data_IF_091959291672
#
_entry.id   IF_091959291672
#
_cell.length_a   1.000
_cell.length_b   1.000
_cell.length_c   1.000
_cell.angle_alpha   90.00
_cell.angle_beta   90.00
_cell.angle_gamma   90.00
#
_symmetry.space_group_name_H-M   'P 1'
#
loop_
_entity.id
_entity.type
_entity.pdbx_description
1 polymer ?
#
# COMPACT_ATOMS: atom_id res chain seq x y z
N UNK A 1 -9.62 17.51 3.88
CA UNK A 1 -8.58 17.92 4.93
C UNK A 1 -9.33 18.93 6.32
N UNK A 2 -9.39 18.28 7.14
CA UNK A 2 -9.42 19.16 7.92
C UNK A 2 -8.30 20.36 8.79
N UNK A 3 -9.16 21.14 9.12
CA UNK A 3 -7.94 22.38 9.54
C UNK A 3 -8.20 22.42 10.81
N UNK A 4 -6.60 22.69 11.40
CA UNK A 4 -6.31 22.28 12.79
C UNK A 4 -6.47 24.56 13.09
N UNK A 5 -6.87 24.08 14.84
CA UNK A 5 -6.88 25.13 15.41
C UNK A 5 -5.95 26.09 16.45
N UNK A 6 -4.59 24.84 16.24
CA UNK A 6 -3.47 24.92 16.98
C UNK A 6 -2.29 23.89 16.26
N UNK A 7 -0.78 25.18 16.35
CA UNK A 7 0.27 24.84 15.63
C UNK A 7 1.07 23.06 16.44
N UNK A 8 0.46 22.36 16.61
CA UNK A 8 1.70 21.29 17.61
C UNK A 8 1.10 20.20 18.27
N UNK A 9 -0.19 19.81 18.55
CA UNK A 9 -0.84 18.69 19.31
C UNK A 9 -1.76 18.05 18.49
N UNK A 10 -1.38 17.65 17.14
CA UNK A 10 -3.04 17.08 16.42
C UNK A 10 -2.66 15.68 16.60
N UNK A 11 -1.78 14.63 17.32
CA UNK A 11 -1.44 13.46 17.68
C UNK A 11 -0.52 12.84 18.57
N UNK A 12 -1.30 12.00 19.32
CA UNK A 12 -0.35 11.40 20.63
C UNK A 12 -1.06 10.45 21.04
N UNK A 13 -0.58 9.23 21.68
CA UNK A 13 -1.47 8.00 22.13
C UNK A 13 -0.46 7.91 23.50
N UNK A 14 -0.76 6.88 24.41
CA UNK A 14 -0.21 5.96 25.55
C UNK A 14 -0.93 4.71 25.99
N UNK A 15 -0.17 4.09 26.88
CA UNK A 15 -0.46 3.23 27.21
C UNK A 15 -1.65 2.56 27.67
N UNK A 16 -2.44 3.34 28.01
CA UNK A 16 -3.87 3.31 28.31
C UNK A 16 -5.14 3.91 27.47
N UNK A 17 -4.29 4.48 26.60
CA UNK A 17 -5.21 5.10 25.20
C UNK A 17 -5.30 4.67 23.70
N UNK A 18 -6.03 4.05 23.19
CA UNK A 18 -5.07 4.15 21.36
C UNK A 18 -4.57 5.37 21.18
N UNK A 19 -4.91 5.88 19.70
CA UNK A 19 -4.41 6.88 19.03
C UNK A 19 -5.35 8.08 19.01
N UNK A 20 -5.13 8.90 19.60
CA UNK A 20 -5.73 10.31 20.07
C UNK A 20 -5.54 11.71 19.09
N UNK A 21 -6.49 11.74 17.99
CA UNK A 21 -6.60 13.02 17.49
C UNK A 21 -7.13 14.32 17.82
N UNK A 22 -6.32 15.57 17.77
CA UNK A 22 -6.85 16.70 18.21
C UNK A 22 -6.49 17.24 19.29
N UNK A 23 -5.98 18.08 20.06
CA UNK A 23 -6.10 18.72 21.30
C UNK A 23 -6.90 18.44 22.34
N UNK A 24 -7.64 18.09 23.37
CA UNK A 24 -8.59 17.75 23.46
C UNK A 24 -9.33 16.63 23.54
N UNK A 25 -8.74 15.87 22.58
CA UNK A 25 -9.69 14.54 22.02
C UNK A 25 -10.51 14.56 21.07
N UNK A 26 -9.93 15.58 19.96
CA UNK A 26 -11.27 15.49 18.92
C UNK A 26 -12.11 14.09 18.34
N UNK A 27 -10.77 13.14 18.49
CA UNK A 27 -11.29 11.96 18.00
C UNK A 27 -10.19 11.03 18.79
N UNK A 28 -10.76 10.30 19.66
CA UNK A 28 -10.44 8.99 20.59
C UNK A 28 -10.66 7.72 20.54
N UNK A 29 -9.86 6.93 20.14
CA UNK A 29 -9.79 5.62 19.99
C UNK A 29 -9.37 5.16 21.61
N UNK A 30 -10.03 4.66 21.98
CA UNK A 30 -10.03 3.82 23.36
C UNK A 30 -9.24 2.27 23.45
N UNK A 31 -8.22 2.07 24.27
CA UNK A 31 -7.86 0.28 24.34
C UNK A 31 -9.39 -0.91 23.55
N UNK A 32 -8.72 -1.82 23.24
CA UNK A 32 -10.27 -2.72 23.09
C UNK A 32 -11.25 -1.64 22.80
N UNK A 33 -11.00 -0.92 21.79
CA UNK A 33 -12.46 -0.19 21.03
C UNK A 33 -13.00 -1.30 20.21
N UNK A 34 -13.36 -2.41 19.60
CA UNK A 34 -13.73 -3.00 19.13
C UNK A 34 -14.84 -4.11 20.00
N UNK A 35 -14.52 -3.67 21.00
CA UNK A 35 -15.35 -4.75 22.48
C UNK A 35 -16.05 -3.83 23.39
N UNK A 36 -15.57 -2.35 23.58
CA UNK A 36 -15.95 -1.22 24.35
C UNK A 36 -16.63 -0.52 23.69
N UNK A 37 -17.33 0.64 24.33
CA UNK A 37 -17.61 1.88 23.42
C UNK A 37 -17.23 2.63 24.24
N UNK A 38 -16.09 3.09 24.05
CA UNK A 38 -15.21 4.58 25.06
C UNK A 38 -14.11 5.26 24.25
N UNK A 39 -14.44 4.59 22.74
CA UNK A 39 -14.29 5.32 21.87
C UNK A 39 -15.07 6.83 21.44
N UNK A 40 -14.39 7.69 21.38
CA UNK A 40 -15.52 9.11 21.04
C UNK A 40 -14.92 10.11 19.87
N UNK A 41 -15.83 11.01 19.64
CA UNK A 41 -15.62 11.67 18.70
C UNK A 41 -16.15 13.00 18.98
N UNK A 42 -15.36 14.30 19.21
CA UNK A 42 -16.16 16.09 19.44
C UNK A 42 -15.25 16.68 18.81
N UNK A 43 -15.73 17.27 17.82
CA UNK A 43 -14.60 18.18 17.24
C UNK A 43 -15.33 19.18 17.52
N UNK A 44 -14.03 19.83 18.41
CA UNK A 44 -14.50 21.26 19.43
C UNK A 44 -13.46 21.94 19.73
N UNK A 45 -12.08 21.12 20.04
CA UNK A 45 -11.11 21.64 20.14
C UNK A 45 -10.13 21.97 19.47
N UNK A 46 -9.60 21.00 18.52
CA UNK A 46 -8.56 21.44 18.06
C UNK A 46 -9.07 21.31 16.47
N UNK A 47 -9.86 20.92 16.08
CA UNK A 47 -10.43 21.03 14.28
C UNK A 47 -11.50 21.94 13.89
N UNK A 48 -11.22 22.73 12.88
CA UNK A 48 -12.69 23.12 12.70
C UNK A 48 -13.92 22.09 11.88
N UNK A 49 -14.62 22.21 12.61
CA UNK A 49 -16.66 21.71 11.29
C UNK A 49 -16.36 22.44 10.74
N UNK A 50 -16.38 21.65 9.21
CA UNK A 50 -16.83 21.90 7.76
C UNK A 50 -18.05 22.99 7.69
N UNK A 51 -17.33 24.25 6.37
CA UNK A 51 -18.53 24.49 5.96
C UNK A 51 -19.77 23.64 5.94
N UNK A 52 -20.87 24.17 6.45
CA UNK A 52 -22.41 23.37 6.41
C UNK A 52 -22.43 22.11 7.17
N UNK A 53 -21.53 22.30 7.94
CA UNK A 53 -22.12 21.00 8.65
C UNK A 53 -22.03 21.87 10.07
N UNK A 54 -22.74 21.32 11.10
CA UNK A 54 -23.17 22.23 12.76
C UNK A 54 -23.00 20.63 13.43
N UNK A 55 -23.27 19.85 13.04
CA UNK A 55 -22.83 18.86 14.11
C UNK A 55 -21.51 17.86 14.64
N UNK A 56 -21.08 18.69 15.88
CA UNK A 56 -19.51 18.12 16.37
C UNK A 56 -19.29 16.36 16.00
N UNK A 57 -20.19 15.98 16.36
CA UNK A 57 -20.20 14.47 16.24
C UNK A 57 -19.89 13.96 14.44
N UNK A 58 -19.79 14.98 13.89
CA UNK A 58 -20.46 14.49 12.56
C UNK A 58 -19.33 13.10 11.67
N UNK A 59 -18.03 12.73 12.43
CA UNK A 59 -17.60 12.23 11.98
C UNK A 59 -18.11 10.81 12.08
N UNK A 60 -18.76 10.69 13.31
CA UNK A 60 -19.51 9.32 13.54
C UNK A 60 -20.86 8.69 14.14
N UNK A 61 -21.93 10.21 13.61
CA UNK A 61 -23.34 10.35 14.25
C UNK A 61 -23.73 10.24 15.56
N UNK A 62 -22.69 10.31 16.70
CA UNK A 62 -22.97 9.67 17.82
C UNK A 62 -21.24 10.38 18.66
N UNK A 63 -21.49 10.76 19.74
CA UNK A 63 -20.28 11.03 20.68
C UNK A 63 -19.27 9.51 20.71
N UNK A 64 -20.03 8.61 21.39
CA UNK A 64 -19.07 7.31 21.84
C UNK A 64 -19.55 6.66 20.46
N UNK A 65 -18.63 5.64 20.07
CA UNK A 65 -18.59 4.58 19.42
C UNK A 65 -17.85 3.12 19.63
N UNK A 66 -18.76 2.19 19.01
CA UNK A 66 -17.58 1.02 19.30
C UNK A 66 -17.03 0.84 17.63
N UNK A 67 -15.80 0.34 17.55
CA UNK A 67 -14.63 0.08 16.52
C UNK A 67 -15.11 -1.24 16.05
N UNK A 68 -16.10 -1.57 14.70
CA UNK A 68 -15.67 -2.56 13.88
C UNK A 68 -14.22 -3.20 13.55
N UNK A 69 -13.66 -1.79 12.67
CA UNK A 69 -12.73 -2.06 12.61
C UNK A 69 -11.61 -0.92 12.01
N UNK A 70 -10.82 -1.08 11.93
CA UNK A 70 -9.60 0.40 11.78
C UNK A 70 -8.82 -0.09 10.37
N UNK A 71 -8.77 0.36 9.61
CA UNK A 71 -7.58 0.55 8.19
C UNK A 71 -6.53 1.88 8.43
N UNK A 72 -5.07 0.75 8.50
CA UNK A 72 -4.40 2.32 8.45
C UNK A 72 -3.28 2.20 7.47
N UNK A 73 -3.54 3.39 6.43
CA UNK A 73 -3.11 3.27 5.04
C UNK A 73 -1.55 4.07 5.19
N UNK A 74 -0.56 4.21 4.79
CA UNK A 74 0.68 4.05 5.06
C UNK A 74 1.09 4.53 3.24
N UNK A 75 1.22 6.44 3.32
CA UNK A 75 1.51 6.45 2.07
C UNK A 75 3.06 6.96 2.43
N UNK A 76 4.13 5.88 1.61
CA UNK A 76 5.23 5.90 1.78
C UNK A 76 5.47 6.73 0.35
N UNK A 77 6.53 7.62 0.43
CA UNK A 77 7.43 7.72 -0.20
C UNK A 77 8.80 6.86 0.54
N UNK A 78 8.81 5.72 0.02
CA UNK A 78 10.18 4.68 0.43
C UNK A 78 10.92 5.23 1.91
N UNK A 79 10.51 5.00 3.29
CA UNK A 79 11.62 5.20 3.83
C UNK A 79 12.79 4.01 4.14
N UNK A 80 13.22 3.96 2.71
CA UNK A 80 14.82 3.65 3.35
C UNK A 80 15.27 2.44 4.23
N UNK A 81 14.37 1.74 4.49
CA UNK A 81 15.02 0.41 5.17
C UNK A 81 14.44 -1.06 4.52
N UNK A 82 13.99 -1.01 3.27
CA UNK A 82 13.26 -2.52 2.86
C UNK A 82 13.91 -2.57 1.34
N UNK A 83 14.17 -1.26 0.25
CA UNK A 83 14.97 -1.48 -0.55
C UNK A 83 16.79 -1.51 -0.21
N UNK A 84 17.55 -2.85 0.33
CA UNK A 84 18.43 -2.88 -0.03
C UNK A 84 18.73 -4.51 0.90
N UNK A 85 18.14 -5.37 -0.54
CA UNK A 85 18.89 -6.71 0.11
C UNK A 85 19.21 -7.73 -0.92
N UNK A 86 19.21 -6.58 -2.30
CA UNK A 86 19.57 -7.42 -3.56
C UNK A 86 20.46 -6.06 -4.16
N UNK A 87 21.01 -5.23 -3.93
CA UNK A 87 22.10 -4.62 -4.41
C UNK A 87 23.12 -5.59 -5.39
N UNK A 88 23.02 -6.67 -5.12
CA UNK A 88 24.62 -7.52 -6.24
C UNK A 88 24.30 -7.84 -7.30
N UNK A 89 22.40 -8.18 -7.83
CA UNK A 89 21.89 -8.49 -9.31
C UNK A 89 21.75 -7.74 -9.97
N UNK A 90 20.60 -6.89 -9.58
CA UNK A 90 20.37 -5.68 -10.47
C UNK A 90 21.07 -4.29 -11.00
N UNK A 91 21.73 -4.46 -10.22
CA UNK A 91 23.59 -3.41 -10.36
C UNK A 91 24.17 -4.03 -11.68
N UNK A 92 24.17 -5.58 -11.70
CA UNK A 92 24.82 -5.90 -12.85
C UNK A 92 24.57 -5.79 -14.49
N UNK A 93 23.43 -5.97 -14.56
CA UNK A 93 22.36 -5.73 -15.90
C UNK A 93 22.31 -4.28 -16.21
N UNK A 94 21.50 -3.21 -15.49
CA UNK A 94 21.77 -2.14 -15.44
C UNK A 94 22.95 -1.25 -16.40
N UNK A 95 24.46 -1.59 -15.61
CA UNK A 95 25.21 -1.55 -16.09
C UNK A 95 25.80 -2.42 -17.20
N UNK A 96 25.63 -3.73 -17.71
CA UNK A 96 25.35 -4.38 -19.03
C UNK A 96 24.56 -3.10 -20.20
N UNK A 97 23.37 -2.82 -20.15
CA UNK A 97 22.44 -1.91 -21.12
C UNK A 97 23.31 -0.77 -21.21
N UNK A 98 24.23 0.37 -20.07
CA UNK A 98 25.13 1.42 -20.15
C UNK A 98 26.01 0.66 -21.48
N UNK A 99 26.76 -0.10 -21.12
CA UNK A 99 27.80 -0.62 -21.81
C UNK A 99 27.43 -1.18 -23.78
N UNK A 100 26.43 -1.65 -23.32
CA UNK A 100 26.02 -1.51 -24.89
C UNK A 100 25.20 -0.23 -25.60
N UNK A 101 24.94 0.70 -24.77
CA UNK A 101 24.75 1.93 -25.30
C UNK A 101 25.83 2.41 -25.79
N UNK A 102 26.91 2.51 -24.67
CA UNK A 102 28.21 3.52 -24.96
C UNK A 102 29.45 2.54 -26.19
N UNK A 103 28.81 1.16 -27.21
CA UNK A 103 29.24 0.57 -28.13
C UNK A 103 29.27 1.46 -29.21
N UNK A 104 30.22 1.71 -29.46
CA UNK A 104 30.63 2.69 -30.75
C UNK A 104 30.64 1.66 -32.20
N UNK A 105 30.02 2.55 -33.67
CA UNK A 105 29.67 0.91 -34.68
C UNK A 105 30.46 2.20 -36.05
N UNK A 106 31.27 3.40 -35.56
CA UNK A 106 31.25 4.07 -36.45
C UNK A 106 32.25 3.96 -37.40
N UNK A 107 33.18 2.67 -37.39
CA UNK A 107 34.20 2.00 -38.26
C UNK A 107 33.75 1.16 -39.19
N UNK A 108 32.31 0.59 -38.75
CA UNK A 108 32.15 -0.17 -39.82
C UNK A 108 31.25 0.31 -41.03
N UNK A 109 31.50 -0.73 -42.29
CA UNK A 109 30.84 -0.39 -43.30
C UNK A 109 29.25 0.21 -43.54
N UNK A 110 28.66 0.93 -43.68
CA UNK A 110 27.38 1.09 -44.09
C UNK A 110 26.29 -0.18 -43.81
N UNK A 111 25.99 -0.77 -44.37
CA UNK A 111 25.39 -2.33 -44.23
C UNK A 111 25.59 -2.88 -43.37
N UNK A 112 26.80 -2.74 -42.53
CA UNK A 112 27.22 -3.41 -41.36
C UNK A 112 26.37 -2.78 -40.20
N UNK A 113 26.53 -1.42 -40.20
CA UNK A 113 26.66 -0.93 -39.37
C UNK A 113 25.36 -0.83 -38.75
N UNK A 114 24.35 -0.40 -40.00
CA UNK A 114 23.05 -0.40 -40.13
C UNK A 114 22.32 -1.68 -39.32
N UNK A 115 22.79 -2.76 -40.06
CA UNK A 115 22.03 -4.42 -38.95
C UNK A 115 22.85 -4.02 -38.21
N UNK A 116 23.81 -3.87 -36.91
CA UNK A 116 24.61 -3.96 -35.61
C UNK A 116 23.69 -3.38 -35.25
N UNK A 117 23.46 -1.89 -35.36
CA UNK A 117 22.61 -1.05 -34.54
C UNK A 117 21.20 -1.36 -34.48
N UNK A 118 20.34 -2.46 -35.58
CA UNK A 118 19.32 -2.83 -35.44
C UNK A 118 19.60 -3.53 -34.00
N UNK A 119 20.14 -4.62 -34.40
CA UNK A 119 20.04 -5.91 -33.46
C UNK A 119 20.58 -5.50 -31.96
N UNK A 120 21.31 -4.12 -31.71
CA UNK A 120 21.53 -3.77 -30.35
C UNK A 120 20.43 -2.90 -29.45
N UNK A 121 19.93 -2.46 -30.77
CA UNK A 121 18.67 -1.78 -30.42
C UNK A 121 17.47 -2.79 -29.51
N UNK A 122 17.18 -3.67 -30.69
CA UNK A 122 16.46 -5.05 -30.03
C UNK A 122 17.16 -5.68 -28.88
N UNK A 123 18.46 -6.10 -28.34
CA UNK A 123 18.60 -6.42 -27.40
C UNK A 123 18.93 -5.44 -26.34
N UNK A 124 18.80 -3.99 -26.20
CA UNK A 124 18.31 -3.09 -24.82
C UNK A 124 16.81 -3.60 -24.63
N UNK A 125 15.82 -3.18 -25.71
CA UNK A 125 14.44 -3.33 -25.39
C UNK A 125 14.02 -4.94 -24.94
N UNK A 126 14.68 -5.89 -25.43
CA UNK A 126 14.23 -7.46 -24.92
C UNK A 126 15.24 -7.09 -23.58
N UNK A 127 16.23 -6.88 -22.90
CA UNK A 127 16.72 -6.54 -21.82
C UNK A 127 15.86 -6.10 -20.79
N UNK A 128 15.71 -4.27 -21.24
CA UNK A 128 14.68 -4.00 -20.27
C UNK A 128 13.37 -4.60 -19.98
N UNK A 129 12.71 -5.58 -20.90
CA UNK A 129 11.70 -6.09 -20.90
C UNK A 129 12.08 -7.10 -19.77
N UNK A 130 12.83 -8.04 -19.31
CA UNK A 130 13.52 -8.75 -18.93
C UNK A 130 13.73 -8.26 -17.62
N UNK A 131 14.08 -7.00 -17.30
CA UNK A 131 14.42 -6.46 -15.77
C UNK A 131 13.04 -6.03 -15.48
N UNK A 132 11.97 -5.96 -16.61
CA UNK A 132 10.63 -5.23 -15.42
C UNK A 132 9.81 -6.56 -15.01
N UNK A 133 9.78 -8.02 -15.33
CA UNK A 133 9.58 -9.06 -15.05
C UNK A 133 10.48 -9.48 -14.29
N UNK A 134 11.41 -9.21 -14.01
CA UNK A 134 12.37 -9.71 -13.06
C UNK A 134 11.51 -9.15 -11.63
N UNK A 135 11.42 -7.79 -11.64
CA UNK A 135 10.81 -7.10 -10.81
C UNK A 135 9.63 -7.35 -10.39
N UNK A 136 8.71 -7.70 -11.22
CA UNK A 136 7.03 -8.35 -11.32
C UNK A 136 7.17 -9.65 -10.27
N UNK A 137 8.20 -10.75 -10.57
CA UNK A 137 8.44 -12.21 -9.92
C UNK A 137 8.66 -11.49 -8.68
N UNK A 138 10.06 -10.91 -8.01
CA UNK A 138 10.35 -10.49 -6.70
C UNK A 138 9.05 -9.74 -5.53
N UNK A 139 8.38 -9.38 -6.33
CA UNK A 139 7.26 -8.42 -5.44
C UNK A 139 6.04 -9.12 -5.35
N UNK A 140 5.82 -10.72 -6.48
CA UNK A 140 4.84 -11.78 -6.31
C UNK A 140 5.15 -12.86 -5.27
N UNK A 141 6.68 -12.99 -5.58
CA UNK A 141 7.55 -13.90 -4.84
C UNK A 141 7.52 -12.91 -2.96
N UNK A 142 7.83 -11.99 -2.92
CA UNK A 142 7.41 -11.20 -1.97
C UNK A 142 5.88 -11.27 -0.91
N UNK A 143 4.85 -10.93 -2.22
CA UNK A 143 3.38 -10.97 -2.12
C UNK A 143 3.34 -12.26 -1.38
N UNK A 144 3.32 -13.72 -1.81
CA UNK A 144 3.18 -14.78 -1.47
C UNK A 144 3.97 -15.24 0.08
N UNK A 145 5.23 -14.71 0.17
CA UNK A 145 6.24 -14.81 1.56
C UNK A 145 5.28 -13.86 2.21
N UNK A 146 4.90 -12.66 2.19
CA UNK A 146 3.41 -12.21 2.92
C UNK A 146 2.16 -13.01 3.56
N UNK A 147 1.83 -13.58 2.38
CA UNK A 147 0.80 -14.14 2.30
C UNK A 147 1.10 -15.77 3.16
N UNK A 148 1.69 -16.39 2.90
CA UNK A 148 1.78 -17.54 3.26
C UNK A 148 2.22 -17.66 4.91
N UNK A 149 3.05 -16.78 5.42
CA UNK A 149 3.55 -16.02 6.69
C UNK A 149 2.48 -15.49 7.93
N UNK A 150 1.08 -15.17 6.89
CA UNK A 150 -0.14 -15.29 7.69
C UNK A 150 -0.54 -16.46 8.15
N UNK A 151 -1.19 -16.10 9.25
CA UNK A 151 -2.00 -17.34 10.17
C UNK A 151 -2.86 -18.06 9.38
N UNK A 152 -2.58 -19.13 9.02
CA UNK A 152 -3.59 -20.34 8.18
C UNK A 152 -5.29 -20.26 8.42
N UNK A 153 -5.42 -19.59 9.46
CA UNK A 153 -6.85 -19.33 9.44
C UNK A 153 -7.69 -18.23 8.75
N UNK A 154 -6.58 -17.08 8.25
CA UNK A 154 -6.87 -16.12 7.01
C UNK A 154 -7.24 -16.38 5.65
N UNK A 155 -6.67 -17.74 5.04
CA UNK A 155 -6.72 -17.89 3.98
C UNK A 155 -8.06 -19.02 3.63
N UNK A 156 -8.75 -18.02 2.93
CA UNK A 156 -9.94 -18.72 3.00
C UNK A 156 -10.00 -19.89 0.99
N UNK A 157 -10.18 -20.89 1.39
CA UNK A 157 -10.08 -21.40 0.18
C UNK A 157 -11.82 -21.50 -0.62
N UNK A 158 -11.79 -21.80 -2.03
CA UNK A 158 -13.17 -21.26 -2.67
C UNK A 158 -12.91 -22.41 -3.95
N UNK A 159 -13.80 -22.81 -4.13
CA UNK A 159 -13.70 -23.91 -5.42
C UNK A 159 -14.16 -23.27 -6.51
N UNK A 160 -13.57 -22.81 -7.18
CA UNK A 160 -14.45 -22.11 -8.39
C UNK A 160 -14.26 -22.96 -9.97
N UNK A 161 -15.25 -23.81 -10.29
CA UNK A 161 -15.89 -24.97 -11.56
C UNK A 161 -14.85 -25.86 -11.16
N UNK A 162 -14.26 -26.00 -10.41
CA UNK A 162 -13.82 -27.82 -9.93
C UNK A 162 -12.15 -27.22 -9.41
N UNK A 163 -11.60 -25.84 -9.88
CA UNK A 163 -10.35 -25.85 -9.23
C UNK A 163 -10.31 -24.66 -8.10
N UNK A 164 -9.14 -24.97 -6.89
CA UNK A 164 -9.12 -24.18 -5.88
C UNK A 164 -8.33 -23.26 -5.50
N UNK A 165 -9.63 -21.91 -5.56
CA UNK A 165 -8.54 -20.49 -5.46
C UNK A 165 -8.11 -20.23 -3.35
N UNK A 166 -7.33 -20.20 -3.57
CA UNK A 166 -6.97 -19.37 -2.19
C UNK A 166 -6.55 -17.79 -2.00
N UNK A 167 -7.57 -17.19 -1.06
CA UNK A 167 -7.93 -15.71 -0.79
C UNK A 167 -7.49 -15.08 0.69
N UNK A 168 -7.31 -14.09 1.25
CA UNK A 168 -6.64 -13.87 2.33
C UNK A 168 -8.09 -13.05 2.33
N UNK A 169 -8.98 -13.19 3.86
CA UNK A 169 -10.26 -12.76 4.31
C UNK A 169 -10.00 -11.22 3.74
N UNK A 170 -9.42 -10.79 4.27
CA UNK A 170 -8.71 -8.54 4.01
C UNK A 170 -8.81 -8.88 2.75
N UNK A 171 -8.77 -9.50 1.68
CA UNK A 171 -8.86 -9.36 0.50
C UNK A 171 -10.11 -9.10 -0.22
N UNK A 172 -10.92 -10.02 0.43
CA UNK A 172 -12.27 -9.99 -0.04
C UNK A 172 -13.34 -8.70 0.46
N UNK A 173 -13.81 -8.28 -0.49
CA UNK A 173 -14.93 -7.22 -0.22
C UNK A 173 -16.33 -7.47 0.29
N UNK A 174 -16.96 -7.18 0.89
CA UNK A 174 -18.38 -7.61 1.17
C UNK A 174 -19.53 -6.26 0.30
N UNK A 175 -19.84 -6.66 0.04
CA UNK A 175 -21.18 -6.47 -1.01
C UNK A 175 -22.29 -6.77 -0.38
N UNK A 176 -22.49 -5.60 0.58
CA UNK A 176 -23.98 -6.00 1.90
C UNK A 176 -25.14 -6.30 0.71
N UNK A 177 -25.20 -5.30 -0.67
CA UNK A 177 -26.50 -5.61 -1.62
C UNK A 177 -26.39 -6.60 -2.04
N UNK A 178 -25.13 -7.58 -2.30
CA UNK A 178 -25.38 -8.79 -2.66
C UNK A 178 -26.35 -9.64 -3.17
N UNK A 179 -26.95 -10.26 -3.66
CA UNK A 179 -28.21 -11.61 -3.44
C UNK A 179 -27.79 -12.85 -2.80
N UNK A 180 -26.30 -12.83 -3.09
CA UNK A 180 -25.82 -14.15 -2.27
C UNK A 180 -25.53 -13.92 -1.05
N UNK A 181 -25.60 -12.70 -0.29
CA UNK A 181 -24.96 -12.08 1.19
C UNK A 181 -26.50 -12.04 2.22
N UNK A 182 -27.79 -11.99 1.46
CA UNK A 182 -28.83 -11.86 2.10
C UNK A 182 -29.31 -13.50 2.32
N UNK A 183 -28.41 -14.39 3.58
CA UNK A 183 -29.28 -15.22 3.96
C UNK A 183 -28.82 -15.02 5.73
#
# INVERSE_FOLDING_TARGET
>A
KMRSKSDGLEVFHGENYGPVFGCGHDLFISSESNINNYSYSQIESCYFIPPGETDVHFLTGSKNFTVSEIEVFCFGTTNRYLICNDKNENVSLENEILKLKELSTDDFPVEIKTAVDEEKESLIASKDVLQKQIRAFELEKHFIDTFVKGETKDIIHFNVGGEIMAVKRSTLGRFPNSVLAKR
#
